data_IF_503591154195
#
_entry.id   IF_503591154195
#
_cell.length_a   1.000
_cell.length_b   1.000
_cell.length_c   1.000
_cell.angle_alpha   90.00
_cell.angle_beta   90.00
_cell.angle_gamma   90.00
#
_symmetry.space_group_name_H-M   'P 1'
#
loop_
_entity.id
_entity.type
_entity.pdbx_description
1 polymer ?
#
# COMPACT_ATOMS: atom_id res chain seq x y z
N UNK A 1 -4.44 -7.34 -15.97
CA UNK A 1 -4.39 -7.97 -14.62
C UNK A 1 -5.68 -7.83 -14.03
N UNK A 2 -6.74 -7.05 -14.16
CA UNK A 2 -8.19 -6.46 -13.25
C UNK A 2 -8.77 -7.61 -13.74
N UNK A 3 -9.23 -8.53 -14.68
CA UNK A 3 -10.10 -9.62 -14.55
C UNK A 3 -10.19 -10.05 -13.36
N UNK A 4 -9.62 -10.94 -12.63
CA UNK A 4 -9.80 -11.51 -11.25
C UNK A 4 -10.25 -9.74 -10.10
N UNK A 5 -10.03 -8.86 -10.03
CA UNK A 5 -10.59 -7.52 -9.70
C UNK A 5 -12.10 -7.27 -9.95
N UNK A 6 -12.69 -7.85 -10.88
CA UNK A 6 -14.11 -8.24 -11.52
C UNK A 6 -14.77 -9.15 -11.57
N UNK A 7 -14.06 -10.54 -10.86
CA UNK A 7 -14.62 -11.66 -11.16
C UNK A 7 -15.85 -12.40 -10.73
N UNK A 8 -16.61 -11.38 -10.09
CA UNK A 8 -17.50 -11.19 -9.31
C UNK A 8 -18.75 -10.33 -9.60
N UNK A 9 -20.08 -10.46 -9.77
CA UNK A 9 -20.97 -9.63 -10.63
C UNK A 9 -20.55 -8.48 -9.69
N UNK A 10 -21.31 -7.54 -10.41
CA UNK A 10 -21.07 -6.26 -9.58
C UNK A 10 -22.36 -5.98 -8.17
N UNK A 11 -23.25 -6.94 -8.29
CA UNK A 11 -24.23 -6.75 -7.28
C UNK A 11 -23.56 -7.35 -5.85
N UNK A 12 -22.60 -8.41 -6.18
CA UNK A 12 -21.66 -9.15 -5.07
C UNK A 12 -20.18 -8.50 -5.09
N UNK A 13 -20.12 -7.15 -5.59
CA UNK A 13 -18.82 -6.22 -5.00
C UNK A 13 -19.25 -5.18 -4.02
N UNK A 14 -18.21 -4.81 -3.20
CA UNK A 14 -18.84 -3.93 -2.09
C UNK A 14 -17.89 -2.67 -3.08
N UNK A 15 -17.69 -2.35 -4.38
CA UNK A 15 -16.78 -1.22 -5.15
C UNK A 15 -17.01 -1.37 -6.33
N UNK A 16 -16.53 -0.09 -6.58
CA UNK A 16 -16.29 0.26 -8.37
C UNK A 16 -14.98 0.37 -8.46
N UNK A 17 -14.99 0.02 -10.15
CA UNK A 17 -13.32 0.22 -10.18
C UNK A 17 -13.08 1.17 -10.90
N UNK A 18 -12.07 2.11 -10.98
CA UNK A 18 -12.09 3.18 -12.20
C UNK A 18 -10.16 2.56 -12.19
N UNK A 19 -10.20 2.43 -14.05
CA UNK A 19 -8.99 2.20 -14.40
C UNK A 19 -8.49 3.33 -15.12
N UNK A 20 -7.46 4.26 -14.82
CA UNK A 20 -6.36 5.46 -14.99
C UNK A 20 -5.91 4.92 -16.29
N UNK A 21 -5.80 4.88 -17.73
CA UNK A 21 -4.75 4.02 -18.87
C UNK A 21 -4.06 4.79 -19.30
N UNK A 22 -2.62 4.78 -18.79
CA UNK A 22 -1.71 5.30 -19.57
C UNK A 22 -1.68 5.62 -21.18
N UNK A 23 -2.11 3.95 -21.66
CA UNK A 23 -1.95 3.51 -22.94
C UNK A 23 -2.72 3.61 -23.52
N UNK A 24 -2.73 4.41 -24.80
CA UNK A 24 -3.81 4.83 -25.77
C UNK A 24 -4.32 3.02 -26.27
N UNK A 25 -3.86 2.37 -26.83
CA UNK A 25 -4.01 1.10 -27.61
C UNK A 25 -4.90 0.29 -26.02
N UNK A 26 -4.30 0.18 -24.72
CA UNK A 26 -5.14 -0.31 -23.47
C UNK A 26 -6.24 0.24 -23.48
N UNK A 27 -6.43 1.25 -23.73
CA UNK A 27 -7.84 2.41 -23.19
C UNK A 27 -8.35 1.64 -24.61
N UNK A 28 -7.92 1.95 -25.69
CA UNK A 28 -9.01 1.05 -27.10
C UNK A 28 -9.47 -0.16 -26.74
N UNK A 29 -8.89 -0.78 -26.07
CA UNK A 29 -8.85 -2.28 -25.85
C UNK A 29 -9.48 -2.53 -24.71
N UNK A 30 -9.97 -1.62 -24.36
CA UNK A 30 -10.88 -2.10 -22.76
C UNK A 30 -12.47 -2.28 -22.75
N UNK A 31 -12.81 -3.65 -22.11
CA UNK A 31 -13.99 -4.19 -22.70
C UNK A 31 -14.93 -3.99 -21.77
N UNK A 32 -15.76 -2.90 -21.99
CA UNK A 32 -17.38 -2.51 -20.80
C UNK A 32 -17.46 -3.40 -19.94
N UNK A 33 -17.44 -3.01 -18.83
CA UNK A 33 -17.85 -3.79 -17.83
C UNK A 33 -19.23 -2.80 -16.68
N UNK A 34 -19.98 -3.78 -15.86
CA UNK A 34 -20.86 -2.72 -14.74
C UNK A 34 -20.12 -2.56 -13.59
N UNK A 35 -20.12 -1.58 -13.04
CA UNK A 35 -19.31 -1.09 -12.13
C UNK A 35 -17.98 -0.61 -12.67
N UNK A 36 -17.42 -0.68 -13.52
CA UNK A 36 -15.95 -0.09 -14.11
C UNK A 36 -16.28 0.99 -15.18
N UNK A 37 -15.30 2.09 -14.61
CA UNK A 37 -14.97 3.20 -15.22
C UNK A 37 -13.65 3.37 -15.98
N UNK A 38 -13.49 3.73 -17.09
CA UNK A 38 -12.23 3.59 -17.71
C UNK A 38 -11.88 5.28 -18.40
N UNK A 39 -10.72 5.79 -17.81
CA UNK A 39 -10.37 7.23 -18.22
C UNK A 39 -8.73 6.88 -18.94
N UNK A 40 -8.60 7.80 -19.89
CA UNK A 40 -7.09 7.55 -20.72
C UNK A 40 -6.51 9.19 -19.63
N UNK A 41 -5.33 8.47 -19.22
CA UNK A 41 -4.24 9.52 -18.80
C UNK A 41 -3.17 9.58 -18.67
N UNK A 42 -2.37 10.23 -19.93
CA UNK A 42 -1.27 10.43 -20.11
C UNK A 42 0.03 10.64 -18.57
N UNK A 43 1.03 10.07 -18.41
CA UNK A 43 1.76 10.51 -17.20
C UNK A 43 2.34 9.74 -16.17
N UNK A 44 2.51 9.83 -15.35
CA UNK A 44 2.90 9.14 -13.89
C UNK A 44 2.16 8.38 -13.22
N UNK A 45 2.33 7.32 -12.44
CA UNK A 45 0.68 6.90 -11.70
C UNK A 45 0.07 8.00 -11.09
N UNK A 46 1.15 8.52 -10.12
CA UNK A 46 0.59 9.59 -9.02
C UNK A 46 -0.02 10.86 -9.83
N UNK A 47 0.92 11.53 -10.86
CA UNK A 47 0.10 12.91 -11.36
C UNK A 47 -1.31 11.99 -12.12
N UNK A 48 -0.92 10.96 -13.09
CA UNK A 48 -2.16 10.19 -13.39
C UNK A 48 -3.78 10.67 -12.77
N UNK A 49 -2.95 9.88 -10.74
CA UNK A 49 -4.46 9.50 -10.35
C UNK A 49 -4.86 11.00 -9.83
N UNK A 50 -3.83 12.04 -9.88
CA UNK A 50 -4.14 13.22 -9.10
C UNK A 50 -5.33 14.03 -10.24
N UNK A 51 -5.09 13.79 -11.73
CA UNK A 51 -5.48 14.63 -12.85
C UNK A 51 -7.61 13.76 -12.81
N UNK A 52 -7.16 12.30 -12.31
CA UNK A 52 -8.24 11.69 -12.22
C UNK A 52 -9.34 11.58 -11.25
N UNK A 53 -8.64 11.84 -10.34
CA UNK A 53 -9.55 12.02 -8.95
C UNK A 53 -10.02 13.26 -8.47
N UNK A 54 -9.28 14.41 -9.06
CA UNK A 54 -9.86 15.56 -8.95
C UNK A 54 -11.15 15.70 -9.85
N UNK A 55 -11.39 15.33 -10.81
CA UNK A 55 -11.91 15.36 -12.08
C UNK A 55 -13.16 14.15 -11.71
N UNK A 56 -13.23 13.63 -10.58
CA UNK A 56 -14.20 12.63 -10.64
C UNK A 56 -15.12 13.22 -9.57
N UNK A 57 -16.75 13.62 -10.38
CA UNK A 57 -17.84 14.42 -9.74
C UNK A 57 -18.04 13.86 -8.46
N UNK A 58 -17.82 12.57 -8.37
CA UNK A 58 -19.04 11.60 -7.19
C UNK A 58 -17.62 10.94 -6.33
N UNK A 59 -16.44 11.90 -6.30
CA UNK A 59 -15.11 11.12 -5.16
C UNK A 59 -15.52 11.05 -3.82
N UNK A 60 -16.69 12.09 -3.14
CA UNK A 60 -16.76 12.51 -1.94
C UNK A 60 -18.34 11.60 -1.85
N UNK A 61 -18.58 10.55 -2.80
CA UNK A 61 -19.35 9.11 -2.24
C UNK A 61 -18.53 7.68 -1.53
N UNK A 62 -17.18 7.90 -2.26
CA UNK A 62 -16.26 6.47 -1.72
C UNK A 62 -16.02 7.40 0.01
N UNK A 63 -16.06 6.32 0.82
CA UNK A 63 -15.35 6.51 1.88
C UNK A 63 -14.23 6.14 1.69
N UNK A 64 -13.32 4.91 0.89
CA UNK A 64 -12.38 4.84 0.94
C UNK A 64 -11.91 4.08 -0.15
N UNK A 65 -10.55 4.34 -0.82
CA UNK A 65 -10.29 4.59 -1.82
C UNK A 65 -9.02 3.89 -1.98
N UNK A 66 -8.83 2.92 -2.80
CA UNK A 66 -7.45 1.87 -3.13
C UNK A 66 -6.91 2.14 -3.79
N UNK A 67 -5.53 2.32 -3.90
CA UNK A 67 -4.94 2.85 -5.31
C UNK A 67 -3.27 1.82 -5.69
N UNK A 68 -3.91 0.30 -6.38
CA UNK A 68 -2.92 -0.09 -6.53
C UNK A 68 -1.91 0.42 -7.44
N UNK A 69 -0.89 -0.61 -7.87
CA UNK A 69 -0.16 -1.07 -9.14
C UNK A 69 -1.10 -1.57 -9.78
N UNK A 70 -0.40 -1.77 -11.55
CA UNK A 70 -0.90 -2.98 -12.26
C UNK A 70 -0.53 -4.30 -12.21
N UNK A 71 -0.06 -4.66 -11.58
CA UNK A 71 1.00 -5.92 -11.06
C UNK A 71 0.31 -6.68 -10.05
N UNK A 72 -0.85 -6.17 -9.29
CA UNK A 72 -1.00 -6.74 -8.15
C UNK A 72 -2.52 -8.03 -8.52
N UNK A 73 -2.01 -9.32 -8.51
CA UNK A 73 -2.57 -10.20 -8.44
C UNK A 73 -3.52 -10.22 -7.32
N UNK A 74 -4.66 -10.35 -7.40
CA UNK A 74 -5.81 -10.67 -6.29
C UNK A 74 -7.50 -11.09 -7.12
N UNK A 75 -8.15 -10.94 -6.46
CA UNK A 75 -9.63 -11.43 -6.75
C UNK A 75 -10.34 -10.52 -5.83
N UNK A 76 -12.03 -10.27 -6.65
CA UNK A 76 -12.77 -9.33 -5.74
C UNK A 76 -13.44 -9.57 -4.27
N UNK A 77 -13.18 -10.63 -4.07
CA UNK A 77 -13.68 -11.40 -2.58
C UNK A 77 -12.87 -10.64 -1.44
N UNK A 78 -11.17 -10.55 -2.23
CA UNK A 78 -10.29 -10.01 -1.36
C UNK A 78 -10.34 -8.62 -0.93
N UNK A 79 -10.34 -7.94 -2.40
CA UNK A 79 -10.71 -6.51 -2.02
C UNK A 79 -12.25 -6.36 -1.29
N UNK A 80 -13.14 -6.85 -1.51
CA UNK A 80 -14.35 -6.57 -0.35
C UNK A 80 -13.93 -6.89 0.97
N UNK A 81 -13.55 -7.98 1.41
CA UNK A 81 -12.93 -8.30 2.36
C UNK A 81 -11.83 -7.31 3.03
N UNK A 82 -11.11 -6.49 2.32
CA UNK A 82 -10.01 -5.51 2.32
C UNK A 82 -11.18 -4.21 2.62
N UNK A 83 -11.90 -3.69 2.09
CA UNK A 83 -12.66 -2.63 2.54
C UNK A 83 -13.53 -2.96 3.78
N UNK A 84 -13.99 -4.16 4.04
CA UNK A 84 -14.65 -3.91 5.22
C UNK A 84 -13.45 -4.03 6.49
N UNK A 85 -12.65 -4.85 6.47
CA UNK A 85 -11.35 -4.43 7.02
C UNK A 85 -10.79 -3.30 7.50
N UNK A 86 -10.56 -2.24 6.47
CA UNK A 86 -10.10 -0.64 6.87
C UNK A 86 -11.37 -0.19 7.54
N UNK A 87 -12.97 -0.33 7.44
CA UNK A 87 -13.63 0.23 8.16
C UNK A 87 -13.87 -0.77 10.07
N UNK A 88 -13.71 -1.56 9.55
CA UNK A 88 -13.97 -2.47 10.77
C UNK A 88 -12.60 -2.24 11.91
N UNK A 89 -11.72 -1.88 11.71
CA UNK A 89 -10.89 -1.72 12.50
C UNK A 89 -10.38 -0.02 12.46
N UNK A 90 -11.35 0.82 11.97
CA UNK A 90 -11.15 1.88 11.36
C UNK A 90 -9.78 2.95 11.38
N UNK A 91 -9.22 2.16 9.91
CA UNK A 91 -7.88 2.71 9.45
C UNK A 91 -8.10 3.70 8.70
N UNK A 92 -7.35 4.45 8.98
CA UNK A 92 -6.82 5.95 7.74
C UNK A 92 -6.38 5.84 6.37
N UNK A 93 -5.43 4.39 6.40
CA UNK A 93 -4.52 4.04 5.90
C UNK A 93 -4.48 2.26 5.93
N UNK A 94 -4.54 1.67 5.35
CA UNK A 94 -3.71 0.76 5.12
C UNK A 94 -3.22 -0.33 4.00
N UNK A 95 -3.05 -1.21 3.79
CA UNK A 95 -2.67 -2.29 2.84
C UNK A 95 -3.24 -3.73 3.30
N UNK A 96 -3.40 -4.98 2.54
CA UNK A 96 -3.47 -6.13 2.35
C UNK A 96 -2.11 -6.75 2.68
N UNK A 97 -1.77 -7.54 2.82
CA UNK A 97 -0.13 -8.22 3.20
C UNK A 97 -0.11 -8.65 1.89
N UNK A 98 1.20 -8.79 1.55
CA UNK A 98 1.65 -10.02 0.29
C UNK A 98 1.80 -11.18 0.77
N UNK A 99 1.77 -12.24 -0.59
CA UNK A 99 1.92 -13.33 0.12
C UNK A 99 3.26 -13.85 -0.75
N UNK A 100 4.00 -14.75 -0.31
CA UNK A 100 5.24 -15.25 0.29
C UNK A 100 5.74 -15.32 -1.09
N UNK A 101 5.14 -15.66 -2.44
CA UNK A 101 5.79 -15.72 -3.57
C UNK A 101 5.46 -14.33 -3.95
N UNK A 102 5.46 -13.06 -3.64
CA UNK A 102 5.48 -11.62 -3.70
C UNK A 102 6.60 -11.40 -4.37
N UNK A 103 6.96 -10.71 -4.90
CA UNK A 103 8.39 -9.55 -5.20
C UNK A 103 8.01 -8.40 -3.66
N UNK A 104 9.29 -8.29 -3.08
CA UNK A 104 9.42 -7.39 -2.02
C UNK A 104 10.68 -6.57 -1.31
N UNK A 105 10.57 -5.31 -1.04
CA UNK A 105 11.36 -4.83 -0.77
C UNK A 105 11.90 -4.90 1.01
N UNK A 106 10.42 -5.19 1.47
CA UNK A 106 10.52 -4.94 2.58
C UNK A 106 9.60 -6.36 3.45
N UNK A 107 10.17 -7.25 4.15
CA UNK A 107 9.64 -8.25 4.55
C UNK A 107 8.94 -7.89 5.34
N UNK A 108 8.15 -6.33 6.20
CA UNK A 108 7.53 -5.99 6.87
C UNK A 108 6.02 -6.32 6.58
N UNK A 109 5.95 -6.11 4.82
CA UNK A 109 4.55 -6.35 4.00
C UNK A 109 4.07 -7.24 3.93
N UNK A 110 5.05 -8.66 4.13
CA UNK A 110 4.46 -10.34 3.54
C UNK A 110 3.39 -10.34 4.96
N UNK A 111 2.54 -11.20 4.74
CA UNK A 111 1.78 -11.99 5.13
C UNK A 111 2.50 -12.86 6.33
N UNK A 112 1.77 -12.25 7.84
CA UNK A 112 2.00 -13.02 9.53
C UNK A 112 0.99 -13.44 10.19
N UNK A 113 0.77 -14.75 9.91
CA UNK A 113 -0.02 -15.52 10.20
C UNK A 113 -0.56 -15.27 11.47
N UNK A 114 0.24 -14.78 12.33
CA UNK A 114 -0.46 -14.79 14.04
C UNK A 114 -0.82 -13.18 14.17
N UNK A 115 -1.46 -12.62 13.09
CA UNK A 115 -2.12 -11.51 13.07
C UNK A 115 -3.30 -11.25 12.15
N UNK A 116 -4.55 -10.49 12.46
CA UNK A 116 -5.27 -10.18 11.88
C UNK A 116 -4.93 -8.83 11.00
N UNK A 117 -4.62 -7.82 11.91
CA UNK A 117 -4.07 -6.52 11.63
C UNK A 117 -2.85 -6.48 12.78
N UNK A 118 -1.66 -5.18 11.85
CA UNK A 118 -0.47 -5.44 12.51
C UNK A 118 -0.70 -3.56 12.23
N UNK A 119 -0.63 -2.90 13.50
CA UNK A 119 -0.33 -1.34 13.05
C UNK A 119 1.54 -0.69 13.17
N UNK A 120 1.18 -0.14 12.05
CA UNK A 120 2.74 0.44 11.29
C UNK A 120 2.37 1.76 11.14
N UNK A 121 4.35 2.25 10.80
CA UNK A 121 4.32 3.46 11.00
C UNK A 121 4.54 4.07 9.53
N UNK A 122 4.27 2.65 8.54
CA UNK A 122 4.44 2.45 6.93
C UNK A 122 3.34 1.81 6.36
N UNK A 123 3.52 2.46 5.21
CA UNK A 123 1.86 1.74 4.27
C UNK A 123 2.98 1.73 3.25
N UNK A 124 3.14 1.28 1.97
CA UNK A 124 4.07 1.17 1.04
C UNK A 124 2.79 2.16 -0.24
N UNK A 125 3.80 2.51 -0.96
CA UNK A 125 3.12 2.81 -2.06
C UNK A 125 2.31 2.37 -3.21
N UNK A 126 2.74 0.82 -3.26
CA UNK A 126 2.27 -0.17 -4.39
C UNK A 126 0.74 0.14 -4.27
N UNK A 127 0.40 -0.21 -3.09
CA UNK A 127 -0.56 -0.61 -2.64
C UNK A 127 -1.98 -0.01 -1.74
N UNK A 128 -1.75 1.56 -1.75
CA UNK A 128 -2.77 2.08 -0.01
C UNK A 128 -3.72 2.10 -0.49
N UNK A 129 -4.47 1.67 0.71
CA UNK A 129 -6.16 2.17 0.43
C UNK A 129 -5.93 3.04 2.08
N UNK A 130 -6.90 4.31 1.35
CA UNK A 130 -6.69 5.54 2.23
C UNK A 130 -8.29 5.46 2.45
N UNK A 131 -8.36 6.10 3.33
CA UNK A 131 -9.85 6.38 3.71
C UNK A 131 -9.98 7.94 3.08
N UNK A 132 -11.53 8.92 2.99
CA UNK A 132 -11.58 9.76 2.04
C UNK A 132 -10.96 11.30 2.92
N UNK A 133 -10.69 11.16 3.76
CA UNK A 133 -10.22 12.30 5.06
C UNK A 133 -8.86 12.51 4.59
N UNK A 134 -8.16 11.51 4.49
CA UNK A 134 -6.73 11.27 4.53
C UNK A 134 -6.59 11.34 2.83
N UNK A 135 -7.20 10.86 2.49
CA UNK A 135 -6.79 10.56 0.28
C UNK A 135 -7.06 12.51 -0.01
N UNK A 136 -8.34 13.15 0.66
CA UNK A 136 -8.09 14.75 0.84
C UNK A 136 -7.21 15.70 1.55
N UNK A 137 -6.20 14.74 2.46
CA UNK A 137 -5.08 15.74 2.47
C UNK A 137 -3.60 15.06 1.94
N UNK A 138 -3.70 13.77 1.19
CA UNK A 138 -2.57 13.22 0.24
C UNK A 138 -2.69 13.76 -1.25
N UNK A 139 -3.87 14.00 -1.24
CA UNK A 139 -4.37 13.98 -3.16
C UNK A 139 -3.43 15.51 -3.75
N UNK A 140 -2.75 16.89 -3.00
CA UNK A 140 -2.31 17.79 -3.11
C UNK A 140 -0.75 17.54 -3.46
N UNK A 141 -0.36 16.39 -2.66
CA UNK A 141 0.80 16.15 -3.06
C UNK A 141 1.22 15.01 -4.26
N UNK A 142 0.05 14.39 -4.60
CA UNK A 142 0.02 13.91 -5.94
C UNK A 142 0.62 14.38 -7.16
N UNK A 143 -0.11 15.84 -7.32
CA UNK A 143 0.81 16.56 -8.33
C UNK A 143 1.81 16.49 -8.97
N UNK A 144 2.01 16.61 -10.35
CA UNK A 144 3.21 16.47 -10.52
C UNK A 144 4.24 15.25 -10.58
N UNK A 145 3.48 14.73 -9.89
CA UNK A 145 4.73 13.70 -9.01
C UNK A 145 4.50 11.90 -10.18
N UNK A 146 6.07 12.02 -10.49
CA UNK A 146 6.08 10.84 -11.66
C UNK A 146 6.56 9.84 -11.13
N UNK A 147 6.86 9.50 -10.35
CA UNK A 147 7.58 7.95 -9.48
C UNK A 147 6.81 7.78 -8.41
N UNK A 148 6.23 8.92 -7.49
CA UNK A 148 5.57 8.62 -6.60
C UNK A 148 6.51 8.43 -5.23
N UNK A 149 7.73 8.53 -5.59
CA UNK A 149 8.79 8.07 -4.47
C UNK A 149 9.20 9.08 -3.12
N UNK A 150 9.10 8.64 -2.32
CA UNK A 150 8.84 9.55 -0.71
C UNK A 150 7.31 9.77 -0.72
N UNK A 151 6.29 9.84 -1.11
CA UNK A 151 4.74 9.79 -0.92
C UNK A 151 4.61 8.82 0.30
N UNK A 152 4.55 7.62 0.40
CA UNK A 152 4.97 6.82 1.31
C UNK A 152 5.18 6.92 2.84
N UNK A 153 6.22 8.17 2.98
CA UNK A 153 6.61 8.59 3.77
C UNK A 153 5.61 9.30 4.88
N UNK A 154 4.80 9.74 3.99
CA UNK A 154 3.83 11.11 4.36
C UNK A 154 2.46 10.67 4.94
N UNK A 155 1.52 9.42 4.79
CA UNK A 155 0.58 8.88 4.72
C UNK A 155 0.27 8.94 6.30
N UNK A 156 1.06 7.88 6.77
CA UNK A 156 1.29 7.51 8.53
C UNK A 156 1.36 8.91 9.31
N UNK A 157 1.78 9.92 8.88
CA UNK A 157 2.72 11.26 9.30
C UNK A 157 1.85 12.34 9.73
N UNK A 158 0.36 12.11 9.16
CA UNK A 158 -0.87 13.07 8.94
C UNK A 158 -1.58 13.16 9.83
N UNK A 159 -2.02 13.81 10.83
CA UNK A 159 -3.12 14.27 12.49
C UNK A 159 -3.97 13.13 12.09
N UNK A 160 -4.74 12.82 10.84
CA UNK A 160 -5.96 11.89 10.09
C UNK A 160 -5.46 10.51 10.31
N UNK A 161 -4.51 10.07 10.12
CA UNK A 161 -3.79 8.49 10.62
C UNK A 161 -3.60 7.84 11.60
N UNK A 162 -3.65 8.98 12.96
CA UNK A 162 -3.24 8.81 13.96
C UNK A 162 -2.37 7.76 14.48
N UNK A 163 -2.49 7.45 16.08
CA UNK A 163 -1.31 6.12 16.69
C UNK A 163 -1.75 4.58 16.34
N UNK A 164 -3.02 4.50 15.71
CA UNK A 164 -3.47 3.36 15.26
C UNK A 164 -4.36 2.71 14.23
N UNK A 165 -4.34 3.70 13.17
CA UNK A 165 -5.32 3.98 12.21
C UNK A 165 -4.22 3.70 10.52
N UNK A 166 -3.12 3.24 11.07
CA UNK A 166 -2.23 2.69 9.69
C UNK A 166 -2.05 1.19 10.02
N UNK A 167 -2.24 0.45 9.08
CA UNK A 167 -2.64 -0.96 9.16
C UNK A 167 -1.93 -1.84 7.95
N UNK A 168 -1.26 -2.70 8.60
CA UNK A 168 -1.16 -4.16 7.10
C UNK A 168 -2.54 -5.20 7.72
N UNK A 169 -3.59 -5.37 6.98
CA UNK A 169 -4.30 -6.68 7.08
C UNK A 169 -3.30 -8.10 6.80
N UNK A 170 -3.29 -8.99 7.37
CA UNK A 170 -2.79 -10.02 7.50
C UNK A 170 -3.91 -11.39 6.93
N UNK A 171 -5.09 -10.59 7.19
CA UNK A 171 -6.25 -11.28 6.91
C UNK A 171 -6.69 -11.52 5.68
N UNK A 172 -5.97 -10.38 4.57
CA UNK A 172 -5.82 -10.72 3.42
C UNK A 172 -4.50 -10.75 2.87
N UNK A 173 -4.15 -11.39 1.64
CA UNK A 173 -3.12 -10.90 0.55
C UNK A 173 -3.07 -10.46 -0.29
N UNK A 174 -2.47 -10.16 -1.18
CA UNK A 174 -2.44 -9.90 -2.87
C UNK A 174 -0.82 -10.30 -2.77
N UNK A 175 -1.02 -10.40 -4.33
CA UNK A 175 0.50 -11.12 -4.99
C UNK A 175 1.13 -9.74 -5.81
N UNK A 176 2.22 -9.75 -5.47
CA UNK A 176 2.73 -8.64 -6.60
C UNK A 176 3.85 -8.89 -7.51
N UNK A 177 3.24 -9.39 -8.32
CA UNK A 177 4.09 -10.33 -9.88
C UNK A 177 5.04 -9.67 -10.24
N UNK A 178 5.72 -8.49 -10.42
CA UNK A 178 7.02 -7.98 -11.37
C UNK A 178 8.25 -7.26 -10.12
N UNK A 179 9.40 -7.69 -10.14
CA UNK A 179 10.14 -7.42 -9.65
C UNK A 179 10.28 -5.84 -9.72
N UNK A 180 10.66 -5.35 -8.31
CA UNK A 180 10.72 -4.04 -8.48
C UNK A 180 11.33 -3.11 -9.38
N UNK A 181 11.01 -1.85 -9.69
CA UNK A 181 12.45 -0.81 -10.41
C UNK A 181 12.69 -1.89 -11.91
N UNK A 182 11.59 -2.04 -12.52
CA UNK A 182 11.75 -2.95 -14.20
C UNK A 182 10.99 -1.63 -14.90
N UNK A 183 10.11 -1.02 -14.73
CA UNK A 183 9.73 -0.08 -15.76
C UNK A 183 9.67 1.06 -15.28
N UNK A 184 10.10 1.63 -14.29
CA UNK A 184 9.55 3.08 -13.68
C UNK A 184 11.67 3.73 -14.29
N UNK A 185 12.18 3.03 -14.60
CA UNK A 185 13.48 4.08 -15.24
C UNK A 185 13.71 4.47 -16.49
N UNK A 186 12.87 3.60 -17.37
CA UNK A 186 12.80 4.13 -18.70
C UNK A 186 12.27 5.32 -19.08
N UNK A 187 10.78 5.22 -18.16
CA UNK A 187 9.70 6.59 -18.38
C UNK A 187 10.33 7.73 -17.74
N UNK A 188 10.64 7.99 -16.51
CA UNK A 188 11.82 8.78 -15.71
C UNK A 188 12.73 9.76 -16.18
N UNK A 189 13.68 8.83 -17.32
CA UNK A 189 14.65 9.56 -17.68
C UNK A 189 14.37 10.84 -19.00
N UNK A 190 13.19 10.98 -19.25
CA UNK A 190 12.99 12.15 -20.56
C UNK A 190 11.99 13.13 -19.62
N UNK A 191 11.66 13.13 -18.43
CA UNK A 191 11.13 14.27 -17.43
C UNK A 191 11.83 15.11 -16.90
N UNK A 192 13.19 15.07 -16.60
CA UNK A 192 14.15 16.03 -16.48
C UNK A 192 14.19 15.61 -14.83
N UNK A 193 13.30 15.30 -13.96
CA UNK A 193 13.54 14.93 -12.59
C UNK A 193 14.00 13.29 -12.04
N UNK A 194 13.71 13.19 -11.19
CA UNK A 194 14.36 11.78 -10.54
C UNK A 194 13.81 11.60 -9.64
N UNK A 195 13.44 9.79 -9.46
CA UNK A 195 12.53 9.54 -7.94
C UNK A 195 13.46 9.62 -6.71
N UNK A 196 14.99 10.13 -6.78
CA UNK A 196 15.65 11.09 -5.26
C UNK A 196 15.23 12.39 -5.22
N UNK A 197 15.07 13.45 -6.29
CA UNK A 197 14.29 14.38 -6.38
C UNK A 197 13.17 14.87 -5.87
N UNK A 198 11.78 14.24 -6.12
CA UNK A 198 10.87 13.77 -5.59
C UNK A 198 11.06 13.45 -3.98
N UNK A 199 11.71 12.66 -3.50
CA UNK A 199 11.80 12.00 -2.23
C UNK A 199 12.57 13.61 -1.55
N UNK A 200 13.07 14.02 -2.14
CA UNK A 200 14.07 15.08 -1.59
C UNK A 200 13.12 16.11 -0.72
N UNK A 201 12.21 16.33 -2.09
CA UNK A 201 11.13 17.56 -2.14
C UNK A 201 9.89 17.05 -0.64
N UNK A 202 9.52 15.93 -1.04
CA UNK A 202 8.83 15.55 0.22
C UNK A 202 9.42 15.60 1.66
N UNK A 203 10.75 15.06 1.69
CA UNK A 203 11.71 15.29 2.89
C UNK A 203 11.46 16.27 3.21
N UNK A 204 11.85 17.71 2.41
CA UNK A 204 12.41 19.05 3.01
C UNK A 204 10.57 19.46 3.49
N UNK A 205 10.00 19.35 2.30
CA UNK A 205 8.35 19.78 3.00
C UNK A 205 8.36 19.49 4.37
N UNK A 206 7.98 18.14 4.50
CA UNK A 206 8.00 17.63 5.77
C UNK A 206 7.92 17.54 6.98
N UNK A 207 9.57 17.63 6.87
CA UNK A 207 11.18 17.98 7.56
C UNK A 207 11.55 16.53 8.09
N UNK A 208 11.22 15.92 6.95
CA UNK A 208 11.77 14.34 7.11
C UNK A 208 13.35 13.97 6.68
N UNK A 209 14.10 14.19 7.99
CA UNK A 209 15.89 13.93 8.42
C UNK A 209 16.37 12.88 7.50
N UNK A 210 15.64 11.62 7.71
CA UNK A 210 15.85 10.23 7.17
C UNK A 210 14.67 9.81 6.73
N UNK A 211 15.35 8.36 5.89
CA UNK A 211 14.09 7.54 5.20
C UNK A 211 13.75 6.80 6.18
N UNK A 212 12.72 6.61 6.25
CA UNK A 212 11.83 5.93 7.19
C UNK A 212 11.96 4.33 6.91
N UNK A 213 12.14 3.65 8.08
CA UNK A 213 11.96 2.40 8.45
C UNK A 213 10.79 1.87 8.44
N UNK A 214 10.13 1.20 7.47
CA UNK A 214 8.95 -0.21 8.34
C UNK A 214 9.15 -0.41 9.02
N UNK A 215 8.04 -0.21 10.46
CA UNK A 215 8.09 -1.01 11.63
C UNK A 215 6.62 -0.90 12.17
N UNK A 216 6.08 -1.87 12.46
CA UNK A 216 5.23 -2.32 13.72
C UNK A 216 4.94 -2.47 15.26
N UNK A 217 4.22 -1.74 15.52
CA UNK A 217 4.31 -1.31 16.75
C UNK A 217 3.48 -1.93 17.95
N UNK A 218 2.05 -2.75 17.12
CA UNK A 218 0.89 -3.02 17.72
C UNK A 218 0.15 -4.28 16.83
N UNK A 219 -0.43 -4.84 17.29
CA UNK A 219 -1.35 -5.80 15.68
C UNK A 219 -2.18 -6.56 17.60
N UNK A 220 -3.00 -7.12 16.20
CA UNK A 220 -4.39 -7.65 16.59
C UNK A 220 -4.14 -9.36 16.18
N UNK A 221 -3.81 -10.64 17.43
CA UNK A 221 -3.71 -11.95 16.95
C UNK A 221 -5.07 -12.24 16.15
N UNK A 222 -4.99 -13.52 15.49
CA UNK A 222 -6.34 -14.11 15.43
C UNK A 222 -7.38 -14.15 16.17
N UNK A 223 -7.21 -14.20 17.62
CA UNK A 223 -8.46 -14.42 18.65
C UNK A 223 -8.70 -12.95 18.82
N UNK A 224 -8.18 -12.18 18.55
CA UNK A 224 -8.36 -10.60 18.52
C UNK A 224 -7.62 -9.90 19.57
N UNK A 225 -6.90 -10.19 20.59
CA UNK A 225 -5.59 -10.58 21.57
C UNK A 225 -4.46 -9.50 21.32
N UNK A 226 -4.78 -8.07 22.33
CA UNK A 226 -3.80 -7.29 21.52
C UNK A 226 -2.15 -7.49 21.59
N UNK A 227 -1.17 -7.52 20.87
CA UNK A 227 0.36 -7.60 21.13
C UNK A 227 0.71 -5.83 20.99
N UNK A 228 1.67 -5.27 21.88
CA UNK A 228 1.69 -3.94 22.06
C UNK A 228 3.68 -4.00 22.28
N UNK A 229 4.06 -3.06 22.01
CA UNK A 229 5.52 -2.84 21.92
C UNK A 229 6.09 -3.65 20.79
N UNK A 230 7.26 -2.79 20.39
CA UNK A 230 8.11 -3.44 18.65
C UNK A 230 9.10 -4.89 18.98
N UNK A 231 9.28 -4.68 20.32
CA UNK A 231 9.87 -5.95 20.49
C UNK A 231 9.22 -7.53 20.62
N UNK A 232 7.82 -7.44 21.27
CA UNK A 232 7.13 -8.48 21.08
C UNK A 232 6.25 -8.51 19.54
N UNK A 233 6.19 -7.73 19.19
CA UNK A 233 5.61 -7.57 17.09
C UNK A 233 7.01 -8.19 16.78
N UNK A 234 8.27 -7.97 16.60
CA UNK A 234 9.64 -8.30 16.00
C UNK A 234 9.77 -9.72 16.31
N UNK A 235 9.67 -10.22 17.74
CA UNK A 235 9.78 -11.53 17.95
C UNK A 235 8.56 -12.64 17.50
N UNK A 236 6.84 -12.39 17.58
CA UNK A 236 6.21 -12.80 16.74
C UNK A 236 6.31 -12.71 15.47
N UNK A 237 6.54 -11.96 14.68
CA UNK A 237 6.63 -11.95 12.84
C UNK A 237 7.66 -12.72 13.03
N UNK A 238 9.05 -12.59 13.19
CA UNK A 238 10.38 -13.73 13.30
C UNK A 238 9.71 -15.15 13.12
N UNK A 239 9.04 -15.31 14.61
CA UNK A 239 8.44 -16.81 14.49
C UNK A 239 7.54 -17.32 13.17
N UNK A 240 6.76 -16.46 13.08
CA UNK A 240 5.72 -16.93 12.36
C UNK A 240 6.32 -17.17 10.64
N UNK A 241 7.34 -16.18 10.23
CA UNK A 241 8.14 -15.91 8.90
C UNK A 241 8.87 -17.12 8.87
N UNK A 242 9.54 -17.63 9.90
CA UNK A 242 10.75 -18.86 10.10
C UNK A 242 10.43 -19.80 9.80
N UNK A 243 8.91 -20.04 10.93
CA UNK A 243 8.47 -21.51 10.88
C UNK A 243 7.88 -21.86 9.70
N UNK A 244 7.56 -20.58 8.62
CA UNK A 244 7.25 -21.18 7.28
C UNK A 244 7.95 -20.65 6.15
N UNK A 245 9.29 -20.32 6.64
CA UNK A 245 10.52 -20.39 5.32
C UNK A 245 10.20 -21.60 4.13
N UNK A 246 9.49 -22.67 4.42
CA UNK A 246 9.46 -23.30 3.02
C UNK A 246 8.36 -22.89 2.21
N UNK A 247 7.29 -21.99 2.39
CA UNK A 247 6.71 -21.16 1.74
C UNK A 247 6.82 -20.02 0.63
N UNK A 248 8.29 -19.76 1.00
CA UNK A 248 8.92 -18.25 0.41
C UNK A 248 9.52 -19.14 -0.86
N UNK A 249 9.24 -17.99 -2.26
CA UNK A 249 9.63 -18.20 -3.24
C UNK A 249 11.19 -18.13 -3.12
N UNK A 250 11.81 -17.29 -2.35
CA UNK A 250 13.75 -17.09 -2.39
C UNK A 250 13.46 -17.41 -0.32
N UNK A 251 13.91 -18.78 -0.04
CA UNK A 251 14.03 -18.87 1.31
C UNK A 251 15.06 -18.02 2.14
N UNK A 252 16.18 -17.82 1.37
CA UNK A 252 17.56 -17.06 1.70
C UNK A 252 17.38 -15.72 2.62
N UNK A 253 16.64 -14.91 0.56
CA UNK A 253 16.18 -13.72 1.17
C UNK A 253 15.23 -13.40 2.53
N UNK A 254 14.50 -14.39 2.39
CA UNK A 254 13.53 -14.69 3.57
C UNK A 254 13.69 -14.85 4.58
N UNK A 255 14.85 -15.39 4.98
CA UNK A 255 15.53 -15.45 6.53
C UNK A 255 16.21 -14.56 6.85
N UNK A 256 16.65 -13.83 5.85
CA UNK A 256 17.87 -12.89 5.65
C UNK A 256 16.95 -11.70 6.20
N UNK A 257 16.19 -11.31 5.90
CA UNK A 257 15.02 -10.05 5.46
C UNK A 257 13.96 -9.94 6.70
N UNK A 258 13.84 -11.50 7.40
CA UNK A 258 13.10 -11.51 9.07
C UNK A 258 14.26 -10.89 9.92
N UNK A 259 15.21 -12.04 9.84
CA UNK A 259 15.99 -11.19 10.60
C UNK A 259 16.43 -9.47 11.04
N UNK A 260 16.59 -9.29 9.58
CA UNK A 260 16.67 -7.54 9.44
C UNK A 260 15.22 -6.90 9.96
N UNK A 261 14.12 -7.24 9.85
CA UNK A 261 12.57 -7.05 11.16
C UNK A 261 12.87 -7.22 11.76
N UNK A 262 13.37 -8.20 12.50
CA UNK A 262 13.25 -8.57 14.27
C UNK A 262 14.28 -7.56 14.87
N UNK A 263 15.33 -7.31 14.41
CA UNK A 263 16.58 -6.62 14.31
C UNK A 263 16.21 -4.89 14.27
N UNK A 264 15.51 -4.47 13.20
CA UNK A 264 15.01 -2.94 13.00
C UNK A 264 14.01 -2.51 13.91
N UNK A 265 13.12 -3.76 14.85
CA UNK A 265 11.82 -3.46 15.50
C UNK A 265 12.81 -3.35 17.11
N UNK A 266 14.32 -4.03 17.24
CA UNK A 266 14.92 -3.69 18.54
C UNK A 266 15.38 -2.36 18.66
N UNK A 267 15.84 -2.09 17.49
CA UNK A 267 17.11 -0.91 17.49
C UNK A 267 16.59 0.57 17.11
N UNK A 268 15.31 -0.15 16.11
CA UNK A 268 15.04 1.69 16.03
C UNK A 268 13.70 2.22 16.23
N UNK A 269 13.48 3.28 16.50
CA UNK A 269 12.38 4.24 17.22
C UNK A 269 11.27 4.56 15.93
N UNK A 270 10.31 4.81 16.05
CA UNK A 270 8.91 5.13 15.14
C UNK A 270 9.20 6.92 15.65
N UNK A 271 9.30 7.55 14.23
CA UNK A 271 9.18 9.06 14.17
C UNK A 271 7.87 8.95 14.48
N UNK A 272 6.89 9.90 15.57
CA UNK A 272 5.70 9.96 15.55
C UNK A 272 5.11 11.91 15.13
N UNK A 273 6.33 11.98 15.18
CA UNK A 273 6.28 13.89 14.40
C UNK A 273 5.29 13.67 13.44
N UNK A 274 4.12 14.92 13.37
CA UNK A 274 3.23 14.95 12.62
C UNK A 274 1.73 14.66 13.18
N UNK A 275 1.85 13.07 14.23
CA UNK A 275 0.46 12.72 14.22
C UNK A 275 -0.49 13.52 15.39
N UNK A 276 0.41 14.07 16.35
CA UNK A 276 0.13 15.02 17.22
C UNK A 276 -0.83 16.31 17.17
#
# INVERSE_FOLDING_TARGET
MHPGWIERPYGERNFDLLVSYFSETAYEAHEQSEGVQAVLVRGGKWDGLYKTLTALENLDSYERIWLPDDDIATDACTINRMFELSRYFGLSVCQPSLTRDSYYTHMLFNRCQSFRVRFTNHVEIMVPCLDRALLKRALPHFRSTMSGYGLDYIWCRFPESGAFKCGILDEVSIHHTRPIGSQLKKAIGSTGTTSQLEEQEIKKEFGITRRIVPLAFAGLTLEGEPVTGMTRMGYRMYRDWTADLPSFFDKRLARSKALQVFKRQIIRKIDWSGIT
#
